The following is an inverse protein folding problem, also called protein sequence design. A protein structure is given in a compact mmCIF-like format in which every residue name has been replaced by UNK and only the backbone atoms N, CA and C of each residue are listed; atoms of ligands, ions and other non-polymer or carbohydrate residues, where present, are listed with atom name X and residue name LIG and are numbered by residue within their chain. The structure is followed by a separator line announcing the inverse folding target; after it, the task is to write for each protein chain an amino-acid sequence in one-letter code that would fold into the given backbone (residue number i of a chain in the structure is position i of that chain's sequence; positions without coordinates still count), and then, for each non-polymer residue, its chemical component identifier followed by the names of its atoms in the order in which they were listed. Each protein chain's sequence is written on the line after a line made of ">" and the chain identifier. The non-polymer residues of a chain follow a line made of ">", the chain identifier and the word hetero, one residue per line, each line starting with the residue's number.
data_IF_900756594072
#
_entry.id   IF_900756594072
#
_cell.length_a   1.000
_cell.length_b   1.000
_cell.length_c   1.000
_cell.angle_alpha   90.00
_cell.angle_beta   90.00
_cell.angle_gamma   90.00
#
_symmetry.space_group_name_H-M   'P 1'
#
loop_
_entity.id
_entity.type
_entity.pdbx_description
1 polymer ?
#
# COMPACT_ATOMS: atom_id res chain seq x y z
N UNK A 1 17.70 -22.63 -12.76
CA UNK A 1 18.68 -21.30 -12.00
C UNK A 1 17.41 -20.09 -12.03
N UNK A 2 16.92 -19.76 -13.21
CA UNK A 2 15.87 -18.73 -14.02
C UNK A 2 14.50 -18.85 -13.14
N UNK A 3 13.57 -20.43 -12.89
CA UNK A 3 12.77 -20.42 -12.66
C UNK A 3 12.58 -20.87 -11.25
N UNK A 4 13.71 -20.82 -10.53
CA UNK A 4 14.00 -20.35 -9.51
C UNK A 4 13.49 -19.06 -8.65
N UNK A 5 14.26 -18.34 -9.44
CA UNK A 5 13.99 -16.77 -9.33
C UNK A 5 12.68 -16.31 -9.95
N UNK A 6 12.05 -16.79 -10.76
CA UNK A 6 10.83 -16.67 -10.66
C UNK A 6 9.50 -17.27 -10.26
N UNK A 7 9.86 -18.07 -9.26
CA UNK A 7 8.90 -18.16 -8.23
C UNK A 7 9.70 -17.38 -7.19
N UNK A 8 10.30 -17.45 -6.77
CA UNK A 8 10.98 -16.40 -5.22
C UNK A 8 10.60 -14.98 -5.71
N UNK A 9 10.44 -14.64 -6.82
CA UNK A 9 10.50 -13.21 -6.95
C UNK A 9 8.82 -12.90 -7.52
N UNK A 10 7.93 -13.52 -7.69
CA UNK A 10 6.38 -14.04 -7.43
C UNK A 10 5.96 -14.18 -6.10
N UNK A 11 6.32 -15.24 -5.44
CA UNK A 11 6.15 -15.34 -4.16
C UNK A 11 6.70 -13.83 -3.29
N UNK A 12 7.76 -13.35 -3.31
CA UNK A 12 7.66 -11.90 -2.62
C UNK A 12 7.26 -10.70 -3.09
N UNK A 13 6.69 -11.20 -4.13
CA UNK A 13 5.76 -9.51 -4.67
C UNK A 13 4.39 -10.41 -3.63
N UNK A 14 4.04 -11.18 -3.78
CA UNK A 14 2.92 -11.67 -3.24
C UNK A 14 2.76 -11.17 -1.89
N UNK A 15 3.73 -11.74 -1.02
CA UNK A 15 3.73 -11.52 0.05
C UNK A 15 4.30 -9.99 0.63
N UNK A 16 4.48 -8.92 -0.09
CA UNK A 16 4.46 -7.65 0.01
C UNK A 16 3.51 -6.82 -0.33
N UNK A 17 3.01 -7.08 -1.54
CA UNK A 17 1.31 -6.66 -2.01
C UNK A 17 0.24 -6.72 -1.14
N UNK A 18 0.26 -8.23 0.31
CA UNK A 18 -0.55 -8.43 1.24
C UNK A 18 -0.30 -8.03 1.94
N UNK A 19 0.70 -7.62 2.67
CA UNK A 19 1.24 -6.57 3.96
C UNK A 19 0.73 -5.19 3.69
N UNK A 20 1.51 -4.67 2.57
CA UNK A 20 0.84 -3.45 2.65
C UNK A 20 -0.84 -3.12 1.68
N UNK A 21 -1.48 -3.88 1.44
CA UNK A 21 -3.20 -4.20 1.19
C UNK A 21 -3.77 -4.27 2.79
N UNK A 22 -2.72 -5.10 3.56
CA UNK A 22 -3.45 -5.48 4.92
C UNK A 22 -3.39 -4.14 5.64
N UNK A 23 -2.33 -3.10 5.88
CA UNK A 23 -1.79 -1.92 6.01
C UNK A 23 -2.95 -0.54 5.58
N UNK A 24 -3.21 -0.85 4.33
CA UNK A 24 -4.25 0.33 3.87
C UNK A 24 -5.68 -0.08 4.23
N UNK A 25 -5.92 -1.80 4.26
CA UNK A 25 -7.10 -2.05 5.13
C UNK A 25 -7.71 -1.93 6.50
N UNK A 26 -6.16 -1.93 7.03
CA UNK A 26 -6.49 -1.57 8.36
C UNK A 26 -6.64 -0.01 8.53
N UNK A 27 -6.13 1.09 8.34
CA UNK A 27 -6.38 1.92 8.33
C UNK A 27 -7.87 2.36 7.83
N UNK A 28 -8.72 1.79 6.51
CA UNK A 28 -10.03 1.83 5.91
C UNK A 28 -10.64 1.26 7.58
N UNK A 29 -10.61 0.57 8.06
CA UNK A 29 -11.82 -0.12 9.03
C UNK A 29 -11.78 0.24 10.30
N UNK A 30 -10.50 0.12 10.64
CA UNK A 30 -10.15 0.29 12.53
C UNK A 30 -9.56 1.68 12.94
N UNK A 31 -8.42 2.05 11.71
CA UNK A 31 -7.96 3.36 12.58
C UNK A 31 -8.28 4.85 12.30
N UNK A 32 -8.89 4.59 10.95
CA UNK A 32 -9.94 6.47 11.04
C UNK A 32 -11.15 5.93 11.60
N UNK A 33 -11.74 4.83 11.49
CA UNK A 33 -13.05 5.10 12.29
C UNK A 33 -12.77 5.47 13.51
N UNK A 34 -11.71 4.50 14.08
CA UNK A 34 -11.70 5.25 15.44
C UNK A 34 -11.20 6.37 15.97
N UNK A 35 -10.07 7.00 15.34
CA UNK A 35 -9.44 8.07 15.34
C UNK A 35 -10.70 9.34 14.97
N UNK A 36 -11.82 8.98 14.35
CA UNK A 36 -12.92 10.15 13.82
C UNK A 36 -13.71 10.23 14.69
N UNK A 37 -14.12 9.19 16.04
CA UNK A 37 -14.59 9.26 17.22
C UNK A 37 -13.74 10.20 18.31
N UNK A 38 -12.88 10.31 17.85
CA UNK A 38 -12.21 11.41 18.92
C UNK A 38 -12.27 12.90 18.98
N UNK A 39 -11.48 13.57 20.15
CA UNK A 39 -11.26 14.84 19.81
C UNK A 39 -10.19 15.60 19.06
N UNK A 40 -10.07 16.60 18.64
CA UNK A 40 -9.18 17.23 17.40
C UNK A 40 -7.78 16.80 18.03
N UNK A 41 -7.66 17.36 19.76
CA UNK A 41 -6.34 17.01 19.82
C UNK A 41 -5.57 15.34 19.97
N UNK A 42 -6.87 14.34 20.04
CA UNK A 42 -6.38 13.21 19.94
C UNK A 42 -6.15 12.47 18.82
N UNK A 43 -7.05 13.52 18.04
CA UNK A 43 -7.02 12.85 16.91
C UNK A 43 -5.86 13.28 15.83
N UNK A 44 -5.15 15.06 16.16
CA UNK A 44 -3.86 15.49 15.24
C UNK A 44 -2.85 14.38 16.21
N UNK A 45 -2.49 14.55 17.45
CA UNK A 45 -1.55 13.58 17.87
C UNK A 45 -1.17 12.37 17.57
N UNK A 46 -2.13 11.49 17.73
CA UNK A 46 -2.37 10.24 17.25
C UNK A 46 -1.74 10.22 16.26
N UNK A 47 -2.16 10.53 14.96
CA UNK A 47 -1.91 10.48 13.27
C UNK A 47 -0.93 11.00 13.07
N UNK A 48 -0.27 12.13 13.80
CA UNK A 48 1.17 12.21 13.37
C UNK A 48 2.25 11.43 14.35
N UNK A 49 1.82 10.41 15.43
CA UNK A 49 3.15 9.56 15.73
C UNK A 49 2.36 8.25 15.13
N UNK A 50 1.62 7.91 14.28
CA UNK A 50 1.52 7.16 13.57
C UNK A 50 2.03 7.22 12.58
N UNK A 51 2.06 8.47 11.54
CA UNK A 51 2.65 8.80 10.44
C UNK A 51 3.85 8.63 10.36
N UNK A 52 4.82 9.15 11.74
CA UNK A 52 6.09 9.51 11.59
C UNK A 52 6.69 7.81 11.64
N UNK A 53 5.88 7.01 12.86
CA UNK A 53 6.42 5.88 13.34
C UNK A 53 6.53 4.57 11.55
N UNK A 54 5.34 4.76 10.57
CA UNK A 54 5.19 3.81 9.65
C UNK A 54 5.94 4.47 8.58
N UNK A 55 6.92 5.37 8.92
CA UNK A 55 8.02 5.30 7.79
C UNK A 55 9.26 5.23 8.58
N UNK A 56 9.41 3.70 8.12
CA UNK A 56 10.81 2.85 8.34
C UNK A 56 10.77 1.48 7.77
N UNK A 57 12.39 1.08 7.86
CA UNK A 57 12.39 0.17 6.74
C UNK A 57 11.84 -1.09 6.95
N UNK A 58 11.02 -1.29 7.10
CA UNK A 58 10.10 -2.80 7.62
C UNK A 58 8.62 -2.42 6.71
N UNK A 59 8.13 -1.11 6.77
CA UNK A 59 6.93 -0.64 5.69
C UNK A 59 7.29 -0.92 4.45
N UNK A 60 8.47 0.93 4.31
CA UNK A 60 8.82 1.14 2.78
C UNK A 60 9.61 0.10 2.21
N UNK A 61 10.28 -0.67 2.77
CA UNK A 61 11.32 -2.11 2.00
C UNK A 61 10.21 -3.29 1.75
N UNK A 62 9.67 -3.65 3.29
CA UNK A 62 8.96 -4.75 3.06
C UNK A 62 7.38 -4.73 2.71
N UNK A 63 6.77 -3.44 2.40
CA UNK A 63 5.45 -3.16 2.19
C UNK A 63 5.59 -2.64 0.94
N UNK A 64 5.76 -1.20 1.23
CA UNK A 64 5.41 -0.15 -0.03
C UNK A 64 6.40 -0.24 -1.16
N UNK A 65 7.38 0.52 -0.75
CA UNK A 65 8.32 0.21 -2.10
C UNK A 65 8.47 -1.45 -2.80
N UNK A 66 8.87 -2.22 -1.82
CA UNK A 66 9.04 -3.44 -1.85
C UNK A 66 7.98 -4.45 -2.60
N UNK A 67 6.66 -4.18 -2.36
CA UNK A 67 5.26 -4.58 -3.33
C UNK A 67 5.65 -3.92 -4.92
N UNK A 68 6.16 -2.71 -5.34
CA UNK A 68 6.38 -2.35 -6.36
C UNK A 68 7.43 -3.26 -7.25
N UNK A 69 8.88 -2.86 -6.13
CA UNK A 69 9.87 -3.72 -7.06
C UNK A 69 9.97 -5.14 -7.33
N UNK A 70 9.44 -6.17 -6.12
CA UNK A 70 9.30 -7.43 -6.13
C UNK A 70 8.17 -7.61 -7.98
N UNK A 71 7.02 -7.07 -7.75
CA UNK A 71 6.15 -7.14 -8.80
C UNK A 71 6.78 -6.58 -10.17
N UNK A 72 7.37 -5.57 -10.26
CA UNK A 72 8.41 -5.47 -11.59
C UNK A 72 9.46 -6.46 -11.76
N UNK A 73 10.16 -7.13 -10.54
CA UNK A 73 11.30 -7.92 -11.41
C UNK A 73 10.23 -9.18 -11.82
N UNK A 74 9.42 -9.54 -10.77
CA UNK A 74 8.22 -11.06 -10.92
C UNK A 74 7.71 -10.67 -13.01
N UNK A 75 7.42 -8.98 -13.09
CA UNK A 75 7.00 -9.17 -14.83
C UNK A 75 8.34 -8.97 -15.77
N UNK A 76 9.51 -8.90 -15.01
CA UNK A 76 10.60 -8.89 -16.15
C UNK A 76 11.24 -10.32 -16.35
N UNK A 77 11.40 -10.95 -15.05
CA UNK A 77 11.70 -12.11 -15.70
C UNK A 77 10.53 -13.40 -15.63
N UNK A 78 9.53 -12.76 -16.17
CA UNK A 78 8.41 -13.45 -17.30
C UNK A 78 8.27 -13.00 -18.53
N UNK A 79 8.71 -11.63 -18.88
CA UNK A 79 8.82 -11.10 -20.32
C UNK A 79 8.87 -12.24 -21.54
N UNK A 80 9.49 -13.40 -21.03
CA UNK A 80 10.39 -14.12 -22.20
C UNK A 80 10.21 -15.30 -21.92
N UNK A 81 9.56 -16.28 -22.79
CA UNK A 81 9.25 -17.69 -23.14
C UNK A 81 8.33 -18.52 -22.26
N UNK A 82 7.20 -19.12 -22.47
CA UNK A 82 6.47 -20.11 -21.56
C UNK A 82 5.85 -19.88 -20.40
N UNK A 83 5.89 -18.28 -20.05
CA UNK A 83 5.03 -17.90 -19.13
C UNK A 83 3.94 -16.86 -19.27
N UNK A 84 3.55 -17.44 -20.29
CA UNK A 84 2.09 -16.59 -21.28
C UNK A 84 1.06 -16.74 -20.37
N UNK A 85 0.97 -17.78 -19.33
CA UNK A 85 -0.63 -17.51 -18.96
C UNK A 85 -0.09 -17.04 -17.05
N UNK A 86 1.21 -16.60 -17.02
CA UNK A 86 1.29 -15.68 -15.14
C UNK A 86 1.73 -14.35 -15.69
N UNK A 87 2.22 -14.10 -16.97
CA UNK A 87 2.29 -12.75 -16.95
C UNK A 87 1.63 -12.04 -17.34
N UNK A 88 0.25 -11.92 -17.42
CA UNK A 88 -1.16 -11.10 -18.11
C UNK A 88 -1.62 -10.81 -16.23
N UNK A 89 -1.87 -11.31 -15.70
CA UNK A 89 -1.71 -11.17 -14.17
C UNK A 89 -0.88 -10.48 -13.20
N UNK A 90 0.74 -10.97 -13.51
CA UNK A 90 1.38 -10.04 -12.54
C UNK A 90 1.33 -8.62 -13.07
N UNK A 91 1.47 -8.72 -14.41
CA UNK A 91 1.38 -7.16 -15.61
C UNK A 91 0.04 -6.21 -14.90
N UNK A 92 -1.42 -6.78 -14.77
CA UNK A 92 -2.41 -5.93 -13.96
C UNK A 92 -2.36 -5.66 -12.88
N UNK A 93 -1.38 -6.69 -12.05
CA UNK A 93 -1.26 -5.98 -10.50
C UNK A 93 -0.36 -5.17 -10.15
N UNK A 94 0.80 -5.01 -11.37
CA UNK A 94 1.62 -3.90 -11.26
C UNK A 94 1.13 -2.89 -11.51
N UNK A 95 0.24 -2.99 -12.81
CA UNK A 95 -0.18 -1.40 -13.18
C UNK A 95 -1.72 -0.68 -12.24
N UNK A 96 -1.97 -1.88 -11.40
CA UNK A 96 -3.22 -1.55 -10.23
C UNK A 96 -2.28 -1.44 -9.03
N UNK A 97 -1.27 -1.55 -8.77
CA UNK A 97 0.00 -0.88 -7.77
C UNK A 97 -0.08 0.39 -8.07
N UNK A 98 0.71 0.59 -9.05
CA UNK A 98 1.26 1.72 -9.56
C UNK A 98 0.27 3.26 -9.44
N UNK A 99 -1.36 2.58 -10.01
CA UNK A 99 -2.34 3.62 -9.07
C UNK A 99 -2.07 3.50 -7.94
N UNK A 100 -2.09 2.23 -7.27
CA UNK A 100 -2.02 2.97 -5.61
C UNK A 100 -1.06 3.86 -4.79
N UNK A 101 0.51 3.43 -5.73
CA UNK A 101 1.52 4.21 -5.51
C UNK A 101 1.54 5.77 -5.65
N UNK A 102 0.65 5.89 -7.00
CA UNK A 102 0.75 7.10 -7.14
C UNK A 102 -0.26 8.00 -5.85
N UNK A 103 -1.49 7.41 -6.12
CA UNK A 103 -2.69 7.86 -4.94
C UNK A 103 -1.71 8.22 -3.77
N UNK A 104 -0.88 7.40 -2.81
CA UNK A 104 -0.17 8.29 -1.67
C UNK A 104 0.78 8.94 -2.00
N UNK A 105 1.28 8.94 -3.27
CA UNK A 105 2.49 10.30 -3.15
C UNK A 105 1.47 11.40 -3.51
N UNK A 106 0.20 11.53 -4.44
CA UNK A 106 0.21 12.35 -4.76
C UNK A 106 -1.43 13.16 -4.13
N UNK A 107 -2.14 12.26 -2.81
CA UNK A 107 -3.03 12.78 -2.47
C UNK A 107 -2.98 12.48 -1.05
N UNK A 108 -2.32 10.92 -0.41
CA UNK A 108 -2.32 11.00 1.17
C UNK A 108 -0.96 11.62 1.66
N UNK A 109 -0.02 11.47 1.55
CA UNK A 109 1.38 11.74 1.57
C UNK A 109 0.95 13.31 1.87
N UNK A 110 0.71 14.36 1.24
CA UNK A 110 0.47 15.87 1.26
C UNK A 110 -0.42 16.28 2.53
N UNK A 111 -1.46 15.53 2.54
CA UNK A 111 -2.37 15.47 3.46
C UNK A 111 -1.81 15.12 4.83
N UNK A 112 -1.06 13.96 5.09
CA UNK A 112 0.04 13.66 6.21
C UNK A 112 1.36 14.53 6.79
N UNK A 113 1.51 15.56 5.18
CA UNK A 113 2.69 16.63 5.47
C UNK A 113 2.13 17.61 5.79
N UNK A 114 0.65 17.79 5.49
CA UNK A 114 0.30 18.85 6.07
C UNK A 114 -0.15 19.26 7.68
N UNK A 115 -0.68 17.84 8.14
CA UNK A 115 -1.09 17.53 9.33
C UNK A 115 0.31 17.89 10.67
N UNK A 116 1.10 17.24 9.94
CA UNK A 116 2.95 17.33 10.59
C UNK A 116 3.52 18.60 10.37
N UNK A 117 3.28 19.06 9.36
CA UNK A 117 3.90 20.66 9.21
C UNK A 117 3.50 21.76 10.37
N UNK A 118 2.12 21.55 10.66
CA UNK A 118 1.03 21.92 11.83
C UNK A 118 1.86 22.03 12.91
N UNK A 119 2.88 21.31 13.32
CA UNK A 119 3.89 21.58 14.32
C UNK A 119 3.71 20.68 15.78
N UNK A 120 3.96 20.84 16.83
CA UNK A 120 3.97 20.26 18.21
C UNK A 120 2.59 20.01 18.62
N UNK A 121 1.50 19.20 18.38
CA UNK A 121 0.01 19.06 19.23
C UNK A 121 -0.25 19.90 20.48
N UNK A 122 0.64 20.27 21.50
CA UNK A 122 0.76 20.56 22.99
C UNK A 122 0.62 22.13 22.39
N UNK A 123 1.44 22.77 21.41
CA UNK A 123 1.47 24.35 20.99
C UNK A 123 0.53 24.71 19.79
N UNK A 124 -0.38 23.76 19.74
CA UNK A 124 -1.32 24.53 18.68
C UNK A 124 -2.40 24.77 19.03
N UNK A 125 -2.79 26.36 19.02
CA UNK A 125 -3.95 27.10 19.19
C UNK A 125 -5.45 26.61 19.12
N UNK A 126 -5.26 25.82 17.44
CA UNK A 126 -6.03 26.14 16.78
C UNK A 126 -6.33 24.49 16.07
N UNK A 127 -6.68 23.36 17.28
CA UNK A 127 -6.07 22.17 16.71
C UNK A 127 -7.77 21.83 15.45
N UNK A 128 -9.07 22.56 16.02
CA UNK A 128 -9.93 22.24 15.02
C UNK A 128 -9.67 22.43 13.53
N UNK A 129 -8.95 23.95 13.54
CA UNK A 129 -8.42 24.31 12.11
C UNK A 129 -7.38 23.02 11.37
N UNK A 130 -7.05 22.76 12.28
CA UNK A 130 -5.36 21.65 11.44
C UNK A 130 -6.29 20.68 11.18
N UNK A 131 -7.33 19.95 11.83
CA UNK A 131 -8.14 18.46 11.71
C UNK A 131 -8.67 18.70 10.29
N UNK A 132 -9.22 19.99 10.26
CA UNK A 132 -10.19 20.52 8.97
C UNK A 132 -9.32 20.56 8.15
N UNK A 133 -7.92 21.20 7.86
CA UNK A 133 -7.35 21.31 6.53
C UNK A 133 -6.38 19.81 6.14
N UNK A 134 -6.87 18.74 7.22
CA UNK A 134 -6.42 17.58 7.15
C UNK A 134 -7.26 16.87 5.82
N UNK A 135 -8.62 17.47 5.82
CA UNK A 135 -9.56 16.95 4.95
C UNK A 135 -9.98 15.36 5.03
N UNK A 136 -10.22 14.78 6.34
CA UNK A 136 -10.13 13.76 6.47
C UNK A 136 -11.00 13.04 5.49
N UNK A 137 -12.48 13.52 5.11
CA UNK A 137 -13.12 12.37 4.08
C UNK A 137 -12.37 11.96 2.71
N UNK A 138 -11.64 13.43 2.20
CA UNK A 138 -10.95 13.42 1.04
C UNK A 138 -9.92 12.23 1.63
N UNK A 139 -9.14 11.97 2.30
CA UNK A 139 -7.85 11.15 3.01
C UNK A 139 -8.40 9.76 2.91
N UNK A 140 -9.45 9.42 3.64
CA UNK A 140 -10.35 8.44 3.94
C UNK A 140 -10.69 7.80 2.28
N UNK A 141 -11.37 8.53 1.78
CA UNK A 141 -11.83 8.12 0.09
C UNK A 141 -10.58 7.34 -0.56
N UNK A 142 -9.82 8.28 -0.56
CA UNK A 142 -8.32 7.81 -1.43
C UNK A 142 -7.75 6.80 -0.78
N UNK A 143 -7.37 6.31 0.47
CA UNK A 143 -7.21 5.41 1.37
C UNK A 143 -8.23 4.16 0.62
N UNK A 144 -9.74 4.25 0.59
CA UNK A 144 -10.13 3.17 0.41
C UNK A 144 -10.00 2.51 -1.28
N UNK A 145 -9.93 3.59 -2.21
CA UNK A 145 -9.73 3.05 -3.55
C UNK A 145 -8.43 2.71 -3.77
N UNK A 146 -7.28 3.01 -2.74
CA UNK A 146 -5.85 2.22 -3.16
C UNK A 146 -5.62 1.27 -2.49
N UNK A 147 -6.51 0.77 -1.31
CA UNK A 147 -7.03 -0.33 -0.55
C UNK A 147 -7.93 -1.37 -1.67
N UNK A 148 -8.60 -0.81 -2.17
CA UNK A 148 -9.12 -1.53 -3.05
C UNK A 148 -8.56 -2.09 -4.62
N UNK A 149 -7.75 -1.53 -5.18
CA UNK A 149 -7.04 -1.59 -6.13
C UNK A 149 -5.99 -2.15 -5.49
N UNK A 150 -5.03 -2.21 -4.68
CA UNK A 150 -4.11 -3.49 -4.02
C UNK A 150 -4.81 -4.80 -3.38
N UNK A 151 -5.89 -4.65 -3.22
CA UNK A 151 -6.52 -6.23 -3.01
C UNK A 151 -6.51 -6.71 -4.32
N UNK A 152 -7.14 -6.30 -5.26
CA UNK A 152 -7.27 -7.09 -6.65
C UNK A 152 -5.99 -6.93 -7.24
N UNK A 153 -4.96 -6.57 -6.87
CA UNK A 153 -3.75 -6.22 -7.30
C UNK A 153 -2.94 -8.06 -6.33
N UNK A 154 -3.09 -7.57 -4.98
CA UNK A 154 -3.25 -9.03 -4.47
C UNK A 154 -3.82 -10.03 -4.90
N UNK A 155 -4.83 -10.28 -5.27
CA UNK A 155 -5.64 -11.41 -5.94
C UNK A 155 -5.10 -12.03 -7.21
N UNK A 156 -4.55 -10.98 -7.92
CA UNK A 156 -3.90 -11.44 -9.24
C UNK A 156 -2.78 -11.93 -9.38
N UNK A 157 -1.97 -11.51 -7.93
CA UNK A 157 -0.72 -12.05 -8.06
C UNK A 157 -0.76 -13.51 -6.95
N UNK A 158 -1.49 -13.72 -6.18
CA UNK A 158 -2.43 -14.87 -5.49
C UNK A 158 -2.37 -16.32 -6.82
N UNK A 159 -3.47 -15.56 -7.55
CA UNK A 159 -3.33 -16.23 -8.91
C UNK A 159 -2.62 -16.82 -9.61
N UNK A 160 -1.55 -15.81 -10.26
CA UNK A 160 -0.59 -16.09 -10.90
C UNK A 160 -0.02 -17.07 -10.24
N UNK A 161 0.51 -17.03 -8.88
CA UNK A 161 1.30 -18.26 -7.70
C UNK A 161 0.62 -19.75 -8.16
N UNK A 162 -1.20 -19.57 -8.50
CA UNK A 162 -1.36 -20.96 -8.69
C UNK A 162 -1.17 -21.36 -10.14
N UNK A 163 -1.35 -20.57 -11.22
CA UNK A 163 -1.11 -20.95 -12.23
C UNK A 163 0.81 -21.08 -12.72
N UNK A 164 1.59 -20.76 -11.66
CA UNK A 164 2.90 -21.18 -11.71
C UNK A 164 2.86 -22.21 -11.27
N UNK A 165 2.44 -22.42 -10.08
CA UNK A 165 2.35 -23.95 -9.59
C UNK A 165 1.97 -25.31 -10.49
N UNK A 166 1.18 -24.96 -10.91
CA UNK A 166 0.21 -26.26 -12.19
C UNK A 166 0.85 -25.99 -12.94
N UNK A 167 2.01 -25.24 -13.90
CA UNK A 167 3.14 -25.35 -14.78
C UNK A 167 4.01 -26.21 -14.91
N UNK A 168 4.50 -26.55 -13.10
CA UNK A 168 5.51 -27.45 -13.26
C UNK A 168 5.17 -29.02 -12.67
N UNK A 169 3.89 -28.84 -12.52
CA UNK A 169 3.56 -30.08 -11.81
C UNK A 169 3.20 -31.24 -13.33
N UNK A 170 2.48 -30.74 -14.40
CA UNK A 170 2.47 -31.45 -15.94
C UNK A 170 3.61 -31.07 -16.27
#
# INVERSE_FOLDING_TARGET
>A
MLDAFRGISLVAATITMGLITGAFALYAHTIMPGLKATDDRTFVTAFQSMDRAIINPWFMVGGFVGALVFTGVAVALNLGSGARSVLPWIAVALVLYLVAFVITIAVNVPLNDGLKSAGNPGHITDLAAVRHRFNEARWVTWNNVRTGVSLVAFGCLAWALVLYGGTRGA
#
